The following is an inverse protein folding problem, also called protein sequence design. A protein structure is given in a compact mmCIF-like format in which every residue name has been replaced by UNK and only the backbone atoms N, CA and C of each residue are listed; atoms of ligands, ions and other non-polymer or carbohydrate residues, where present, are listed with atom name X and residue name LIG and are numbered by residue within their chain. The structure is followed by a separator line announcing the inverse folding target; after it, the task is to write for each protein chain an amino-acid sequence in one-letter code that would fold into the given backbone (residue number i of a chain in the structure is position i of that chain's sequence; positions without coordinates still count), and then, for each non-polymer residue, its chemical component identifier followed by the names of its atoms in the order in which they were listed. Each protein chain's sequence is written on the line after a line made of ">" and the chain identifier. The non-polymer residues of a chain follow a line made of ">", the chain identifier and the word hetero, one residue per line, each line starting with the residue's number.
data_IF_432745911483
#
_entry.id   IF_432745911483
#
_cell.length_a   1.000
_cell.length_b   1.000
_cell.length_c   1.000
_cell.angle_alpha   90.00
_cell.angle_beta   90.00
_cell.angle_gamma   90.00
#
_symmetry.space_group_name_H-M   'P 1'
#
loop_
_entity.id
_entity.type
_entity.pdbx_description
1 polymer ?
#
# COMPACT_ATOMS: atom_id res chain seq x y z
N UNK A 1 6.81 17.38 -8.74
CA UNK A 1 5.96 16.38 -9.17
C UNK A 1 5.95 15.40 -8.22
N UNK A 2 4.28 14.48 -8.16
CA UNK A 2 4.17 13.86 -6.93
C UNK A 2 4.75 12.20 -7.65
N UNK A 3 5.37 11.69 -6.97
CA UNK A 3 6.07 9.88 -6.74
C UNK A 3 4.78 9.03 -7.52
N UNK A 4 3.46 9.21 -6.67
CA UNK A 4 2.56 8.57 -7.65
C UNK A 4 2.14 8.50 -9.07
N UNK A 5 2.84 10.08 -9.64
CA UNK A 5 2.25 9.98 -11.19
C UNK A 5 3.59 9.36 -12.01
N UNK A 6 4.73 9.27 -11.48
CA UNK A 6 5.45 8.56 -11.90
C UNK A 6 5.66 6.96 -11.98
N UNK A 7 4.67 6.23 -11.38
CA UNK A 7 4.32 4.51 -11.03
C UNK A 7 2.81 4.49 -11.58
N UNK A 8 2.04 5.31 -12.61
CA UNK A 8 1.21 4.85 -13.17
C UNK A 8 0.11 4.41 -12.45
N UNK A 9 -0.43 4.74 -11.24
CA UNK A 9 -0.92 4.31 -10.11
C UNK A 9 -2.16 4.99 -10.39
N UNK A 10 -3.05 4.67 -10.44
CA UNK A 10 -4.31 5.43 -10.82
C UNK A 10 -5.20 5.55 -8.96
N UNK A 11 -5.61 6.76 -8.83
CA UNK A 11 -6.26 6.94 -7.46
C UNK A 11 -7.23 6.05 -6.84
N UNK A 12 -7.85 5.48 -7.94
CA UNK A 12 -9.29 4.55 -7.97
C UNK A 12 -8.26 3.33 -6.80
N UNK A 13 -7.60 2.80 -7.42
CA UNK A 13 -6.86 1.53 -7.32
C UNK A 13 -5.82 1.86 -5.92
N UNK A 14 -5.38 2.99 -5.60
CA UNK A 14 -5.38 3.03 -3.84
C UNK A 14 -6.15 3.37 -3.01
N UNK A 15 -7.69 3.46 -3.49
CA UNK A 15 -8.32 3.30 -2.72
C UNK A 15 -9.02 2.28 -2.36
N UNK A 16 -8.91 1.52 -3.44
CA UNK A 16 -9.69 0.18 -3.74
C UNK A 16 -8.14 -1.10 -2.68
N UNK A 17 -7.34 -0.49 -2.75
CA UNK A 17 -6.07 -1.40 -1.84
C UNK A 17 -6.30 -0.78 0.03
N UNK A 18 -6.68 0.57 -0.27
CA UNK A 18 -7.43 0.92 1.45
C UNK A 18 -8.86 0.33 1.97
N UNK A 19 -9.35 0.38 0.63
CA UNK A 19 -10.78 -0.19 1.07
C UNK A 19 -11.17 -1.95 1.15
N UNK A 20 -10.37 -2.50 0.14
CA UNK A 20 -10.42 -4.20 0.02
C UNK A 20 -8.84 -4.62 0.18
N UNK A 21 -8.02 -4.50 0.92
CA UNK A 21 -7.16 -4.91 0.65
C UNK A 21 -6.89 -6.42 0.36
N UNK A 22 -6.59 -7.13 -0.52
CA UNK A 22 -6.06 -8.63 -0.50
C UNK A 22 -5.41 -9.01 0.87
N UNK A 23 -4.18 -8.34 1.22
CA UNK A 23 -3.60 -8.50 2.41
C UNK A 23 -3.21 -7.43 2.94
N UNK A 24 -3.53 -7.48 4.47
CA UNK A 24 -3.18 -5.59 5.31
C UNK A 24 -1.67 -6.84 6.03
N UNK A 25 -0.40 -6.36 6.20
CA UNK A 25 0.85 -6.71 6.88
C UNK A 25 0.61 -5.96 8.20
N UNK A 26 1.33 -7.01 9.40
CA UNK A 26 1.27 -6.04 10.12
C UNK A 26 2.06 -4.96 10.23
N UNK A 27 2.07 -3.74 11.29
CA UNK A 27 2.91 -2.48 11.57
C UNK A 27 3.82 -2.88 11.65
N UNK A 28 4.86 -2.52 10.53
CA UNK A 28 6.60 -2.13 10.92
C UNK A 28 7.17 -1.22 11.47
N UNK A 29 7.93 -1.52 12.76
CA UNK A 29 8.67 -0.04 13.42
C UNK A 29 9.84 -0.05 13.09
N UNK A 30 10.22 1.12 12.46
CA UNK A 30 11.82 1.31 11.96
C UNK A 30 12.88 1.34 12.71
N UNK A 31 13.88 1.13 12.98
CA UNK A 31 15.03 1.88 14.09
C UNK A 31 14.90 3.18 14.53
N UNK A 32 14.06 4.22 13.67
CA UNK A 32 13.78 5.27 14.79
C UNK A 32 12.36 5.19 14.89
N UNK A 33 11.88 4.04 15.46
CA UNK A 33 10.69 4.62 16.06
C UNK A 33 9.43 4.57 14.94
N UNK A 34 9.41 4.95 13.65
CA UNK A 34 8.47 5.01 12.95
C UNK A 34 7.53 3.75 12.81
N UNK A 35 6.63 3.72 13.04
CA UNK A 35 5.49 2.92 12.74
C UNK A 35 4.77 2.87 10.67
N UNK A 36 4.95 1.66 9.90
CA UNK A 36 4.45 1.72 8.63
C UNK A 36 3.57 0.40 8.81
N UNK A 37 2.44 0.69 8.37
CA UNK A 37 1.13 -0.37 7.58
C UNK A 37 1.47 -0.41 6.41
N UNK A 38 1.57 -1.87 5.74
CA UNK A 38 1.11 -1.54 4.00
C UNK A 38 0.11 -2.93 4.23
N UNK A 39 -0.56 -1.87 3.46
CA UNK A 39 -2.03 -2.21 2.46
C UNK A 39 -2.01 -2.92 1.20
N UNK A 40 -2.01 -4.09 0.87
CA UNK A 40 -1.74 -4.78 -0.23
C UNK A 40 -3.29 -4.82 -1.11
N UNK A 41 -3.39 -4.31 -1.97
CA UNK A 41 -4.37 -4.08 -2.88
C UNK A 41 -4.18 -5.04 -4.08
N UNK A 42 -4.96 -5.48 -5.15
CA UNK A 42 -4.72 -6.50 -6.22
C UNK A 42 -4.38 -5.48 -7.25
N UNK A 43 -3.88 -3.94 -7.23
CA UNK A 43 -3.05 -3.24 -8.47
C UNK A 43 -2.29 -2.00 -8.03
N UNK A 44 -2.60 -1.82 -6.70
CA UNK A 44 -1.79 -1.02 -5.96
C UNK A 44 -1.41 -1.49 -4.60
N UNK A 45 -0.13 -1.34 -3.82
CA UNK A 45 0.32 -1.14 -2.49
C UNK A 45 0.38 -0.04 -2.17
N UNK A 46 -0.45 0.49 -0.95
CA UNK A 46 -0.45 1.51 0.03
C UNK A 46 0.57 1.00 1.50
N UNK A 47 1.40 2.65 1.60
CA UNK A 47 1.77 2.10 2.96
C UNK A 47 1.85 3.40 3.55
N UNK A 48 0.59 3.24 5.09
CA UNK A 48 0.23 4.04 6.27
C UNK A 48 1.19 4.58 6.92
N UNK A 49 1.37 5.29 7.77
CA UNK A 49 1.92 5.73 9.00
C UNK A 49 0.61 4.99 10.09
N UNK A 50 0.30 4.22 10.46
CA UNK A 50 -1.00 4.07 11.69
C UNK A 50 -1.28 5.13 12.55
N UNK A 51 -0.49 5.29 13.37
CA UNK A 51 -0.05 6.71 14.25
C UNK A 51 -0.79 8.05 13.75
N UNK A 52 -0.22 8.45 12.38
CA UNK A 52 -0.98 9.48 12.07
C UNK A 52 -2.10 9.23 10.85
N UNK A 53 -2.45 8.08 10.13
CA UNK A 53 -3.60 8.07 9.14
C UNK A 53 -2.56 8.45 8.03
N UNK A 54 -1.32 9.00 8.10
CA UNK A 54 -0.98 10.02 6.54
C UNK A 54 -0.36 8.78 5.89
N UNK A 55 -0.68 8.78 4.56
CA UNK A 55 0.12 7.98 3.28
C UNK A 55 1.94 8.14 3.25
N UNK A 56 2.64 7.09 3.56
CA UNK A 56 4.00 6.88 3.24
C UNK A 56 4.00 6.89 2.12
N UNK A 57 3.75 5.81 1.60
CA UNK A 57 4.19 5.39 0.00
C UNK A 57 3.23 4.90 -0.89
N UNK A 58 2.92 4.82 -2.37
CA UNK A 58 2.54 4.29 -3.14
C UNK A 58 2.83 3.42 -4.42
N UNK A 59 2.50 2.35 -4.88
CA UNK A 59 3.54 1.57 -5.21
C UNK A 59 2.75 0.42 -6.05
N UNK A 60 2.37 0.18 -7.50
CA UNK A 60 1.89 -0.70 -8.18
C UNK A 60 2.01 -2.35 -7.40
N UNK A 61 1.24 -2.85 -7.28
CA UNK A 61 1.07 -4.45 -6.99
C UNK A 61 1.05 -5.41 -8.19
N UNK A 62 2.45 -6.22 -7.90
CA UNK A 62 2.71 -6.94 -9.07
C UNK A 62 1.57 -8.15 -9.22
N UNK A 63 0.92 -8.71 -10.41
CA UNK A 63 -0.09 -9.61 -10.59
C UNK A 63 0.31 -10.67 -9.66
N UNK A 64 1.54 -11.08 -9.92
CA UNK A 64 1.76 -12.54 -9.79
C UNK A 64 1.07 -12.50 -8.07
N UNK A 65 1.93 -11.53 -7.61
CA UNK A 65 1.54 -11.15 -5.58
C UNK A 65 0.31 -11.07 -5.81
N UNK A 66 -0.72 -10.23 -5.99
CA UNK A 66 -1.87 -9.95 -6.10
C UNK A 66 -2.95 -11.81 -6.50
N UNK A 67 -2.43 -12.66 -7.13
CA UNK A 67 -2.86 -13.05 -8.14
C UNK A 67 -2.57 -14.73 -6.19
N UNK A 68 -1.56 -14.88 -5.78
CA UNK A 68 -1.47 -15.21 -4.71
C UNK A 68 -1.83 -15.28 -3.53
N UNK A 69 -2.41 -13.70 -3.04
CA UNK A 69 -2.76 -13.45 -2.07
C UNK A 69 -4.52 -13.29 -2.52
N UNK A 70 -5.06 -13.74 -3.57
CA UNK A 70 -6.36 -13.90 -3.97
C UNK A 70 -6.64 -15.59 -3.65
N UNK A 71 -5.82 -16.12 -3.29
CA UNK A 71 -5.91 -17.50 -3.16
C UNK A 71 -6.65 -18.01 -2.01
#
# INVERSE_FOLDING_TARGET
>A
MSRKVERGVRSVDELQALKNPLKVNDIVVDKLGRKSQKFIGEKATVAINPDTGKIISVYPTSTKLAERLKK
#
